data_IF_849108949553
#
_entry.id   IF_849108949553
#
_cell.length_a   1.000
_cell.length_b   1.000
_cell.length_c   1.000
_cell.angle_alpha   90.00
_cell.angle_beta   90.00
_cell.angle_gamma   90.00
#
_symmetry.space_group_name_H-M   'P 1'
#
loop_
_entity.id
_entity.type
_entity.pdbx_description
1 polymer ?
#
# COMPACT_ATOMS: atom_id res chain seq x y z
N UNK A 1 16.26 19.49 6.45
CA UNK A 1 16.93 19.75 7.28
C UNK A 1 16.93 20.81 8.49
N UNK A 2 17.24 20.99 9.82
CA UNK A 2 16.56 22.04 10.41
C UNK A 2 18.10 21.99 11.17
N UNK A 3 18.94 23.54 11.30
CA UNK A 3 20.42 23.33 12.09
C UNK A 3 21.35 22.17 11.59
N UNK A 4 21.45 21.68 10.59
CA UNK A 4 21.90 20.85 10.10
C UNK A 4 22.06 19.20 10.40
N UNK A 5 20.71 18.96 10.67
CA UNK A 5 19.83 17.95 11.41
C UNK A 5 18.82 17.10 10.00
N UNK A 6 18.60 16.06 10.32
CA UNK A 6 17.77 15.98 9.36
C UNK A 6 16.41 15.60 10.53
N UNK A 7 15.38 16.03 10.21
CA UNK A 7 14.44 16.42 10.77
C UNK A 7 12.90 15.81 10.03
N UNK A 8 13.18 15.50 8.93
CA UNK A 8 12.49 14.58 8.32
C UNK A 8 12.60 14.05 7.16
N UNK A 9 11.62 13.26 6.12
CA UNK A 9 11.98 12.68 5.05
C UNK A 9 10.33 13.10 4.33
N UNK A 10 10.18 12.95 2.90
CA UNK A 10 9.16 12.24 2.32
C UNK A 10 9.42 11.94 0.57
N UNK A 11 8.78 11.08 0.22
CA UNK A 11 8.77 11.16 -1.40
C UNK A 11 7.83 11.59 -2.25
N UNK A 12 8.04 12.25 -2.91
CA UNK A 12 7.10 13.12 -3.81
C UNK A 12 6.99 11.81 -4.97
N UNK A 13 5.78 11.36 -5.48
CA UNK A 13 6.01 10.23 -6.13
C UNK A 13 4.55 10.20 -7.52
N UNK A 14 5.06 10.90 -8.59
CA UNK A 14 3.99 10.28 -9.69
C UNK A 14 3.93 9.03 -10.23
N UNK A 15 2.57 8.15 -10.26
CA UNK A 15 2.37 7.43 -11.00
C UNK A 15 1.25 7.59 -12.25
N UNK A 16 2.02 7.50 -13.49
CA UNK A 16 1.38 8.03 -14.27
C UNK A 16 0.26 6.70 -14.58
N UNK A 17 0.51 5.53 -14.85
CA UNK A 17 -0.13 4.10 -14.64
C UNK A 17 -1.53 4.12 -13.92
N UNK A 18 -1.30 4.82 -12.40
CA UNK A 18 -2.47 4.77 -11.54
C UNK A 18 -3.39 6.14 -11.94
N UNK A 19 -2.74 7.30 -12.57
CA UNK A 19 -3.58 8.00 -12.82
C UNK A 19 -4.53 7.96 -13.67
N UNK A 20 -3.66 7.84 -15.43
CA UNK A 20 -4.22 6.77 -16.12
C UNK A 20 -5.54 6.42 -15.74
N UNK A 21 -5.36 5.07 -14.73
CA UNK A 21 -6.44 4.25 -14.72
C UNK A 21 -7.38 4.73 -13.50
N UNK A 22 -7.02 5.20 -12.58
CA UNK A 22 -8.49 5.78 -11.73
C UNK A 22 -8.65 7.23 -12.30
N UNK A 23 -8.61 7.78 -13.42
CA UNK A 23 -8.97 9.12 -14.12
C UNK A 23 -8.26 10.64 -13.12
N UNK A 24 -6.76 10.21 -12.27
CA UNK A 24 -6.91 11.37 -11.65
C UNK A 24 -5.33 12.44 -11.96
N UNK A 25 -5.30 13.17 -11.72
CA UNK A 25 -4.13 14.10 -11.83
C UNK A 25 -3.17 14.10 -10.14
N UNK A 26 -2.58 12.99 -9.61
CA UNK A 26 -2.59 13.20 -8.51
C UNK A 26 -0.85 12.59 -8.46
N UNK A 27 -0.31 13.84 -7.28
CA UNK A 27 1.12 13.38 -6.93
C UNK A 27 0.78 12.35 -5.58
N UNK A 28 1.46 11.62 -5.42
CA UNK A 28 1.77 10.87 -4.24
C UNK A 28 2.80 11.17 -3.08
N UNK A 29 2.50 11.25 -1.92
CA UNK A 29 3.20 11.20 -0.82
C UNK A 29 3.92 9.77 -0.21
N UNK A 30 4.67 9.66 -0.45
CA UNK A 30 4.94 8.25 0.39
C UNK A 30 6.52 7.86 1.60
N UNK A 31 6.57 7.34 1.99
CA UNK A 31 7.98 6.87 3.06
C UNK A 31 8.15 8.07 3.70
N UNK A 32 6.91 8.72 4.53
CA UNK A 32 6.80 9.86 4.91
C UNK A 32 7.34 9.60 6.40
N UNK A 33 8.66 10.07 7.24
CA UNK A 33 9.21 10.45 8.42
C UNK A 33 9.51 11.46 9.04
N UNK A 34 8.98 12.03 9.82
CA UNK A 34 9.01 13.35 10.30
C UNK A 34 8.78 13.58 11.96
N UNK A 35 9.80 14.67 12.48
CA UNK A 35 10.09 14.38 13.84
C UNK A 35 8.17 15.36 14.67
N UNK A 36 7.94 15.58 15.72
CA UNK A 36 6.58 15.51 16.38
C UNK A 36 6.41 17.13 15.97
N UNK A 37 6.66 18.18 14.71
CA UNK A 37 6.58 19.58 14.73
C UNK A 37 5.56 19.74 12.92
N UNK A 38 4.41 20.11 13.87
CA UNK A 38 3.99 21.24 12.19
C UNK A 38 4.32 21.99 11.11
N UNK A 39 5.17 21.92 11.43
CA UNK A 39 6.00 23.12 10.64
C UNK A 39 6.93 22.02 9.73
N UNK A 40 7.12 21.09 10.24
CA UNK A 40 8.19 20.18 9.40
C UNK A 40 7.32 19.23 8.64
N UNK A 41 6.03 18.95 9.30
CA UNK A 41 4.92 18.40 8.26
C UNK A 41 4.36 19.18 7.30
N UNK A 42 4.60 20.39 7.55
CA UNK A 42 3.82 21.07 6.52
C UNK A 42 4.95 21.60 5.46
N UNK A 43 6.16 21.30 6.03
CA UNK A 43 7.47 21.66 4.67
C UNK A 43 7.38 20.69 3.89
N UNK A 44 7.71 19.34 4.15
CA UNK A 44 7.39 18.21 3.68
C UNK A 44 6.20 18.14 3.02
N UNK A 45 5.05 18.64 2.99
CA UNK A 45 3.81 18.55 2.10
C UNK A 45 3.91 19.09 1.18
N UNK A 46 4.44 20.41 1.45
CA UNK A 46 4.14 21.52 0.61
C UNK A 46 5.07 21.48 -0.33
N UNK A 47 6.01 20.60 -0.35
CA UNK A 47 7.36 20.51 -0.96
C UNK A 47 6.66 19.10 -1.90
N UNK A 48 5.65 18.56 -1.32
CA UNK A 48 5.47 17.11 -2.30
C UNK A 48 4.29 18.39 -3.17
N UNK A 49 3.59 18.74 -2.72
CA UNK A 49 2.82 19.81 -3.48
C UNK A 49 3.37 20.13 -4.52
N UNK A 50 4.19 21.34 -4.41
CA UNK A 50 5.33 22.34 -5.57
C UNK A 50 5.78 21.15 -6.68
N UNK A 51 6.42 20.32 -6.19
CA UNK A 51 6.98 18.98 -7.18
C UNK A 51 5.10 18.59 -7.97
N UNK A 52 4.22 18.27 -7.56
CA UNK A 52 2.89 17.91 -7.89
C UNK A 52 2.56 18.71 -9.27
N UNK A 53 2.42 20.31 -8.97
CA UNK A 53 1.94 21.38 -9.12
C UNK A 53 2.87 21.70 -10.43
N UNK A 54 4.08 21.70 -10.01
CA UNK A 54 5.60 21.84 -11.07
C UNK A 54 4.98 20.86 -12.50
N UNK A 55 4.48 19.96 -12.21
CA UNK A 55 4.04 18.52 -13.09
C UNK A 55 2.54 18.23 -13.58
N UNK A 56 2.23 19.72 -13.32
CA UNK A 56 0.58 19.63 -14.06
C UNK A 56 -0.40 18.81 -13.21
N UNK A 57 0.25 17.97 -12.03
CA UNK A 57 -1.22 17.47 -10.97
C UNK A 57 -1.86 18.38 -9.97
N UNK A 58 -3.27 18.21 -10.20
CA UNK A 58 -3.87 18.58 -9.21
C UNK A 58 -4.50 18.53 -7.66
N UNK A 59 -3.98 17.31 -7.39
CA UNK A 59 -3.84 16.48 -5.66
C UNK A 59 -2.64 15.92 -5.22
N UNK A 60 -2.82 15.73 -3.92
CA UNK A 60 -1.88 15.44 -2.99
C UNK A 60 -2.51 14.43 -2.25
N UNK A 61 -1.73 12.75 -2.95
CA UNK A 61 -2.74 11.53 -2.25
C UNK A 61 -1.82 10.84 -1.19
N UNK A 62 -2.01 10.20 -0.51
CA UNK A 62 -0.92 9.66 0.24
C UNK A 62 -1.67 9.53 2.08
N UNK A 63 -0.98 8.77 2.96
CA UNK A 63 0.47 8.19 2.39
C UNK A 63 0.35 6.85 1.73
N UNK A 64 1.25 6.91 -0.29
CA UNK A 64 1.12 5.82 -0.33
C UNK A 64 2.35 6.01 -1.71
N UNK A 65 2.61 4.29 -1.45
CA UNK A 65 3.93 4.12 -2.68
C UNK A 65 4.07 4.49 -4.00
N UNK A 66 4.87 3.92 -4.85
CA UNK A 66 4.71 3.49 -6.05
C UNK A 66 3.67 2.36 -6.37
N UNK A 67 3.72 1.21 -5.61
CA UNK A 67 2.81 0.41 -5.92
C UNK A 67 1.65 -0.13 -4.83
N UNK A 68 0.91 -0.79 -5.13
CA UNK A 68 0.24 -1.47 -3.57
C UNK A 68 0.94 -2.72 -2.42
N UNK A 69 2.17 -3.08 -3.40
CA UNK A 69 3.34 -3.94 -2.79
C UNK A 69 4.14 -3.02 -1.39
N UNK A 70 4.07 -1.37 -1.87
CA UNK A 70 4.56 -0.83 -0.58
C UNK A 70 3.93 -0.31 0.30
N UNK A 71 4.67 0.38 1.16
CA UNK A 71 4.13 0.96 2.59
C UNK A 71 2.34 1.72 1.91
N UNK A 72 1.33 1.77 2.52
CA UNK A 72 0.20 2.20 2.20
C UNK A 72 -0.52 3.06 3.33
N UNK A 73 -1.43 4.18 3.85
CA UNK A 73 -1.72 4.48 4.29
C UNK A 73 -1.19 5.05 5.93
N UNK A 74 -1.92 5.64 6.58
CA UNK A 74 -1.21 5.96 8.04
C UNK A 74 -2.43 5.14 9.64
N UNK A 75 -1.37 4.81 10.06
CA UNK A 75 -1.90 4.19 11.48
C UNK A 75 -2.56 5.22 12.55
N UNK A 76 -3.65 4.88 12.78
CA UNK A 76 -4.85 5.99 13.21
C UNK A 76 -5.46 5.40 14.44
N UNK A 77 -5.86 3.94 14.31
CA UNK A 77 -6.03 3.71 16.07
C UNK A 77 -4.88 2.27 15.94
N UNK A 78 -5.07 1.19 17.00
CA UNK A 78 -4.80 0.42 17.13
C UNK A 78 -3.00 0.16 17.58
N UNK A 79 -2.71 1.46 18.24
CA UNK A 79 -0.77 2.16 18.58
C UNK A 79 -0.02 0.48 19.31
N UNK A 80 -0.99 0.02 20.51
CA UNK A 80 -0.67 -1.50 21.46
C UNK A 80 -1.01 -1.78 20.78
N UNK A 81 -0.70 -2.48 19.84
CA UNK A 81 -0.77 -3.77 19.02
C UNK A 81 0.41 -3.98 17.68
N UNK A 82 0.57 -5.20 18.13
CA UNK A 82 1.44 -5.35 16.88
C UNK A 82 1.38 -5.38 15.86
N UNK A 83 1.70 -4.69 14.66
CA UNK A 83 1.69 -5.21 13.54
C UNK A 83 1.82 -6.32 12.35
N UNK A 84 1.80 -6.37 11.27
CA UNK A 84 2.24 -7.36 10.28
C UNK A 84 3.55 -7.47 9.45
N UNK A 85 4.01 -7.27 9.15
CA UNK A 85 4.89 -7.64 8.13
C UNK A 85 4.33 -6.42 6.67
N UNK A 86 3.34 -6.85 6.41
CA UNK A 86 2.65 -5.80 5.36
C UNK A 86 2.42 -4.67 5.74
N UNK A 87 2.11 -4.37 7.40
CA UNK A 87 1.11 -3.22 7.90
C UNK A 87 2.09 -1.71 8.02
N UNK A 88 1.56 -1.03 8.39
CA UNK A 88 2.68 0.57 8.09
C UNK A 88 2.55 0.76 10.31
N UNK A 89 3.51 0.70 10.52
CA UNK A 89 3.36 1.55 11.84
C UNK A 89 4.23 2.69 11.97
N UNK A 90 3.71 4.10 12.66
CA UNK A 90 3.89 5.10 12.74
C UNK A 90 3.16 5.57 14.31
N UNK A 91 4.04 6.78 14.52
CA UNK A 91 3.73 7.19 15.82
C UNK A 91 2.01 8.36 16.16
N UNK A 92 1.94 8.06 17.10
CA UNK A 92 0.10 8.60 17.20
C UNK A 92 0.33 10.43 16.94
N UNK A 93 1.53 10.99 16.71
CA UNK A 93 1.58 12.21 16.45
C UNK A 93 1.34 12.47 15.19
N UNK A 94 1.30 11.44 14.11
CA UNK A 94 1.03 11.74 12.87
C UNK A 94 -0.26 12.26 12.04
N UNK A 95 -1.27 11.11 13.03
CA UNK A 95 -2.49 11.70 12.60
C UNK A 95 -3.06 13.36 12.87
N UNK A 96 -2.26 13.21 14.22
CA UNK A 96 -2.85 14.74 14.98
C UNK A 96 -2.09 15.88 14.15
N UNK A 97 -0.47 15.81 13.32
CA UNK A 97 -0.24 16.65 12.71
C UNK A 97 -0.94 16.90 11.49
N UNK A 98 -1.39 15.79 10.69
CA UNK A 98 -2.34 15.71 9.63
C UNK A 98 -3.73 16.52 9.89
N UNK A 99 -4.17 16.54 11.20
CA UNK A 99 -5.08 17.17 11.51
C UNK A 99 -4.95 19.03 11.82
N UNK A 100 -3.64 18.75 12.48
CA UNK A 100 -3.35 20.60 12.65
C UNK A 100 -2.85 21.29 11.02
N UNK A 101 -2.66 20.55 9.98
CA UNK A 101 -2.23 20.99 9.07
C UNK A 101 -4.02 21.51 8.53
N UNK A 102 -4.85 21.09 8.86
CA UNK A 102 -6.12 20.80 7.87
C UNK A 102 -5.99 21.13 6.52
N UNK A 103 -7.36 21.21 5.72
CA UNK A 103 -7.39 20.89 4.32
C UNK A 103 -7.34 19.84 3.94
N UNK A 104 -7.04 18.78 4.50
CA UNK A 104 -6.82 17.20 4.13
C UNK A 104 -7.95 16.62 4.70
N UNK A 105 -8.74 15.52 3.32
CA UNK A 105 -9.55 14.86 3.37
C UNK A 105 -9.56 13.25 3.62
N UNK A 106 -10.15 12.42 4.08
CA UNK A 106 -9.89 11.19 4.18
C UNK A 106 -10.48 10.56 3.18
N UNK A 107 -9.85 9.97 2.61
CA UNK A 107 -10.04 9.19 0.69
C UNK A 107 -10.45 7.85 1.20
N UNK A 108 -9.55 6.54 1.88
CA UNK A 108 -9.86 5.79 2.41
C UNK A 108 -9.68 5.16 3.41
N UNK A 109 -10.24 4.21 3.89
CA UNK A 109 -9.81 2.97 4.85
C UNK A 109 -8.74 1.61 4.75
N UNK A 110 -7.85 1.93 5.67
CA UNK A 110 -7.46 0.51 5.72
C UNK A 110 -7.88 -0.29 6.78
N UNK A 111 -8.38 -1.78 7.10
CA UNK A 111 -8.81 -2.28 8.63
C UNK A 111 -7.76 -3.62 8.12
N UNK A 112 -7.24 -3.56 9.72
CA UNK A 112 -6.47 -5.16 9.95
C UNK A 112 -7.23 -5.46 11.07
N UNK A 113 -7.31 -7.09 10.71
CA UNK A 113 -8.15 -8.36 11.17
C UNK A 113 -7.51 -9.35 12.27
N UNK A 114 -7.15 -9.17 13.25
CA UNK A 114 -6.94 -10.50 13.73
C UNK A 114 -7.60 -11.75 13.97
N UNK A 115 -6.93 -13.15 13.11
CA UNK A 115 -8.14 -13.85 13.35
C UNK A 115 -7.36 -15.28 14.49
N UNK A 116 -8.21 -15.54 15.22
CA UNK A 116 -7.06 -16.60 16.03
C UNK A 116 -7.79 -17.88 15.40
N UNK A 117 -6.44 -18.81 14.53
CA UNK A 117 -6.23 -19.95 14.07
C UNK A 117 -7.10 -20.83 15.65
N UNK A 118 -7.72 -21.96 15.53
CA UNK A 118 -8.18 -22.87 16.13
C UNK A 118 -6.96 -23.93 16.34
N UNK A 119 -6.58 -24.73 17.03
CA UNK A 119 -6.32 -26.06 16.76
C UNK A 119 -6.25 -26.86 15.97
N UNK A 120 -7.70 -26.92 15.94
CA UNK A 120 -8.14 -28.21 14.93
C UNK A 120 -9.14 -27.31 13.97
N UNK A 121 -8.99 -27.32 12.17
CA UNK A 121 -9.50 -26.93 11.51
C UNK A 121 -10.94 -27.38 11.37
N UNK A 122 -12.18 -26.39 11.99
CA UNK A 122 -13.55 -27.57 11.81
C UNK A 122 -13.92 -27.99 10.97
N UNK A 123 -14.65 -28.80 11.10
CA UNK A 123 -15.02 -30.12 9.74
C UNK A 123 -15.58 -29.38 8.69
N UNK A 124 -16.46 -28.53 9.02
CA UNK A 124 -17.29 -27.98 7.95
C UNK A 124 -16.26 -26.77 6.76
N UNK A 125 -15.81 -26.54 7.29
CA UNK A 125 -14.46 -25.85 6.59
C UNK A 125 -13.62 -26.93 5.30
N UNK A 126 -13.50 -28.16 6.41
CA UNK A 126 -12.71 -29.24 5.78
C UNK A 126 -13.38 -30.14 4.28
N UNK A 127 -14.91 -30.28 4.89
CA UNK A 127 -15.98 -30.50 3.77
C UNK A 127 -16.40 -29.72 2.74
N UNK A 128 -16.39 -28.36 2.73
CA UNK A 128 -16.79 -27.26 2.06
C UNK A 128 -15.54 -27.30 0.48
N UNK A 129 -13.98 -27.31 1.50
CA UNK A 129 -12.96 -27.11 0.50
C UNK A 129 -12.68 -28.41 -0.33
N UNK A 130 -13.12 -29.88 0.01
CA UNK A 130 -12.95 -30.76 -0.53
C UNK A 130 -14.18 -31.05 -1.85
N UNK A 131 -15.39 -29.89 -1.32
CA UNK A 131 -16.11 -29.52 -2.41
C UNK A 131 -15.97 -28.82 -3.71
N UNK A 132 -15.31 -27.81 -2.94
CA UNK A 132 -14.75 -26.85 -3.60
C UNK A 132 -13.89 -27.19 -4.95
N UNK A 133 -12.71 -28.26 -4.43
CA UNK A 133 -11.89 -28.73 -5.27
C UNK A 133 -12.26 -29.55 -6.33
N UNK A 134 -13.29 -30.44 -5.79
CA UNK A 134 -14.01 -31.54 -6.59
C UNK A 134 -14.91 -30.97 -7.38
N UNK A 135 -15.35 -29.68 -7.33
CA UNK A 135 -17.01 -29.09 -8.63
C UNK A 135 -15.84 -28.35 -9.41
N UNK A 136 -14.43 -27.49 -8.69
CA UNK A 136 -14.31 -26.95 -9.43
C UNK A 136 -12.60 -27.54 -10.35
N UNK A 137 -12.44 -28.54 -9.94
CA UNK A 137 -11.08 -28.98 -10.18
C UNK A 137 -10.20 -28.48 -10.19
N UNK A 138 -10.03 -28.29 -8.67
CA UNK A 138 -9.09 -26.81 -8.07
C UNK A 138 -7.97 -27.71 -7.28
N UNK A 139 -6.55 -27.37 -7.64
CA UNK A 139 -5.37 -28.01 -6.61
C UNK A 139 -4.65 -27.20 -6.28
N UNK A 140 -4.20 -27.57 -5.07
CA UNK A 140 -3.28 -26.64 -4.24
C UNK A 140 -2.31 -27.20 -5.10
N UNK A 141 -1.12 -26.62 -5.56
CA UNK A 141 0.20 -26.38 -6.04
C UNK A 141 1.38 -25.50 -5.39
N UNK A 142 2.18 -26.07 -4.71
CA UNK A 142 3.59 -25.92 -4.26
C UNK A 142 4.45 -25.60 -5.66
N UNK A 143 4.63 -24.44 -5.43
CA UNK A 143 5.66 -24.04 -6.68
C UNK A 143 7.39 -24.29 -6.33
N UNK A 144 8.15 -24.82 -7.24
CA UNK A 144 9.79 -24.64 -6.80
C UNK A 144 10.16 -23.04 -6.94
N UNK A 145 11.26 -22.65 -6.85
CA UNK A 145 12.26 -21.44 -6.91
C UNK A 145 12.41 -21.60 -8.77
N UNK A 146 13.01 -23.07 -8.98
CA UNK A 146 13.24 -22.87 -10.66
C UNK A 146 11.49 -22.75 -11.51
N UNK A 147 10.75 -23.45 -11.21
CA UNK A 147 9.27 -22.94 -11.58
C UNK A 147 8.75 -21.49 -11.63
N UNK A 148 9.08 -21.20 -10.65
CA UNK A 148 9.20 -19.75 -10.82
C UNK A 148 9.77 -18.45 -11.59
N UNK A 149 10.83 -18.69 -11.06
CA UNK A 149 12.11 -17.96 -11.67
C UNK A 149 12.31 -18.56 -13.31
N UNK A 150 12.10 -19.67 -13.66
CA UNK A 150 12.71 -20.27 -14.82
C UNK A 150 11.88 -20.90 -16.13
N UNK A 151 10.32 -21.27 -15.48
CA UNK A 151 9.24 -22.05 -16.19
C UNK A 151 8.15 -21.10 -16.50
N UNK A 152 8.50 -19.85 -15.96
CA UNK A 152 7.74 -18.53 -16.12
C UNK A 152 6.42 -18.35 -15.50
N UNK A 153 5.98 -19.54 -13.86
CA UNK A 153 5.25 -19.27 -13.12
C UNK A 153 5.16 -18.14 -12.12
N UNK A 154 6.54 -17.12 -12.25
CA UNK A 154 6.12 -15.94 -12.09
C UNK A 154 5.09 -14.74 -12.59
N UNK A 155 5.88 -14.33 -13.96
CA UNK A 155 4.53 -13.99 -14.71
C UNK A 155 3.26 -14.08 -14.67
N UNK A 156 3.14 -15.46 -14.49
CA UNK A 156 1.71 -16.23 -14.74
C UNK A 156 1.17 -15.59 -13.17
N UNK A 157 1.38 -15.45 -11.69
CA UNK A 157 1.23 -14.76 -10.45
C UNK A 157 1.18 -13.63 -10.83
N UNK A 158 2.39 -12.80 -11.06
CA UNK A 158 2.01 -11.34 -11.59
C UNK A 158 0.53 -11.20 -12.49
N UNK A 159 0.55 -11.62 -13.58
CA UNK A 159 -0.83 -11.39 -14.49
C UNK A 159 -2.06 -11.52 -13.77
N UNK A 160 -1.97 -13.13 -12.89
CA UNK A 160 -3.33 -13.21 -12.00
C UNK A 160 -3.40 -11.89 -11.08
N UNK A 161 -2.34 -11.15 -10.61
CA UNK A 161 -2.35 -9.90 -9.62
C UNK A 161 -2.82 -8.87 -10.15
N UNK A 162 -2.56 -8.67 -11.34
CA UNK A 162 -3.07 -7.45 -12.00
C UNK A 162 -4.48 -7.56 -12.69
N UNK A 163 -4.61 -8.99 -12.73
CA UNK A 163 -6.18 -8.80 -12.88
C UNK A 163 -6.94 -9.37 -12.15
N UNK A 164 -6.66 -9.34 -10.79
CA UNK A 164 -7.42 -9.63 -9.66
C UNK A 164 -8.06 -8.50 -8.58
N UNK A 165 -6.10 -7.86 -8.16
CA UNK A 165 -6.45 -6.79 -7.69
C UNK A 165 -6.46 -5.21 -8.12
N UNK A 166 -7.09 -5.43 -9.59
CA UNK A 166 -6.94 -4.22 -10.48
C UNK A 166 -8.13 -2.98 -10.04
N UNK A 167 -9.09 -4.08 -9.09
CA UNK A 167 -10.19 -2.64 -8.45
C UNK A 167 -9.97 -2.63 -6.69
N UNK A 168 -8.53 -3.25 -6.60
CA UNK A 168 -8.48 -2.41 -4.85
C UNK A 168 -7.83 -0.71 -5.29
N UNK A 169 -7.84 -0.17 -4.72
CA UNK A 169 -8.04 0.92 -4.25
C UNK A 169 -6.21 1.77 -4.39
N UNK A 170 -6.18 2.55 -5.28
CA UNK A 170 -4.44 2.75 -5.75
C UNK A 170 -3.82 1.99 -6.47
N UNK A 171 -4.35 0.47 -6.65
CA UNK A 171 -3.57 0.06 -7.46
C UNK A 171 -2.89 0.17 -8.82
N UNK A 172 -1.93 -0.33 -9.30
CA UNK A 172 -1.35 0.07 -10.48
C UNK A 172 -0.60 -1.23 -10.84
N UNK A 173 -1.36 -1.75 -11.89
CA UNK A 173 -0.62 -2.67 -12.65
C UNK A 173 0.96 -2.48 -12.95
N UNK A 174 1.49 -4.12 -12.75
CA UNK A 174 3.19 -4.13 -12.97
C UNK A 174 2.93 -4.36 -14.20
N UNK A 175 4.47 -3.98 -14.48
CA UNK A 175 4.55 -4.19 -16.42
C UNK A 175 5.39 -5.12 -16.85
N UNK A 176 5.17 -6.13 -17.33
CA UNK A 176 6.36 -6.96 -17.56
C UNK A 176 7.71 -6.70 -17.76
N UNK A 177 8.05 -5.74 -17.52
CA UNK A 177 9.91 -5.33 -17.13
C UNK A 177 10.14 -5.27 -15.62
N UNK A 178 9.00 -4.75 -15.08
CA UNK A 178 8.97 -4.49 -13.30
C UNK A 178 8.47 -5.98 -12.95
N UNK A 179 8.23 -6.99 -13.51
CA UNK A 179 7.96 -8.44 -13.47
C UNK A 179 9.41 -9.46 -13.78
N UNK A 180 9.83 -8.93 -14.75
CA UNK A 180 11.44 -9.83 -15.13
C UNK A 180 12.35 -9.17 -14.48
#
# INVERSE_FOLDING_TARGET
>A
YREGRIVGRVAAIINSRANTRWQRKSVRFGWIDMVDDVDVARALLDAVAQFGRERGMTEVVGPLGFTDFDPEGMLTDGFDQLGTMATIYNYPYYPKLMEQLGGWEKDNDYVEFKLIVPDTVPEKYTKVARLVEKRFNLHVRILTRHEILKEGYGRKIFHLINETFKDIYGFSELSDKQVD
#
